data_IF_885183565378
#
_entry.id   IF_885183565378
#
_cell.length_a   1.000
_cell.length_b   1.000
_cell.length_c   1.000
_cell.angle_alpha   90.00
_cell.angle_beta   90.00
_cell.angle_gamma   90.00
#
_symmetry.space_group_name_H-M   'P 1'
#
loop_
_entity.id
_entity.type
_entity.pdbx_description
1 polymer ?
#
# COMPACT_ATOMS: atom_id res chain seq x y z
N UNK A 1 -16.92 -10.40 -6.01
CA UNK A 1 -17.68 -10.84 -5.55
C UNK A 1 -18.41 -9.42 -4.98
N UNK A 2 -17.76 -8.10 -4.13
CA UNK A 2 -18.24 -7.18 -2.98
C UNK A 2 -19.41 -6.32 -3.80
N UNK A 3 -19.70 -6.02 -5.00
CA UNK A 3 -20.78 -5.30 -5.50
C UNK A 3 -21.85 -5.90 -6.09
N UNK A 4 -21.70 -6.98 -5.82
CA UNK A 4 -22.98 -8.02 -5.83
C UNK A 4 -23.72 -7.94 -4.56
N UNK A 5 -22.52 -8.03 -3.18
CA UNK A 5 -23.51 -8.34 -2.44
C UNK A 5 -23.98 -6.52 -1.39
N UNK A 6 -23.53 -5.65 -2.05
CA UNK A 6 -24.15 -4.39 -1.92
C UNK A 6 -24.93 -4.26 -2.84
N UNK A 7 -25.81 -5.28 -3.54
CA UNK A 7 -27.46 -4.61 -4.11
C UNK A 7 -26.82 -4.27 -5.51
N UNK A 8 -25.88 -3.96 -5.78
CA UNK A 8 -25.86 -3.29 -7.24
C UNK A 8 -25.56 -4.66 -8.24
N UNK A 9 -26.04 -4.18 -9.73
CA UNK A 9 -26.14 -4.69 -10.61
C UNK A 9 -25.14 -4.64 -11.24
N UNK A 10 -24.51 -6.17 -12.39
CA UNK A 10 -23.43 -5.79 -13.22
C UNK A 10 -23.63 -4.73 -13.83
N UNK A 11 -24.67 -4.23 -14.57
CA UNK A 11 -24.77 -3.53 -16.01
C UNK A 11 -24.71 -1.85 -15.01
N UNK A 12 -24.57 -1.40 -13.75
CA UNK A 12 -24.57 -0.14 -13.49
C UNK A 12 -22.87 -0.05 -13.20
N UNK A 13 -22.16 -1.08 -13.09
CA UNK A 13 -20.73 -1.29 -12.81
C UNK A 13 -19.85 0.12 -13.79
N UNK A 14 -20.06 -0.12 -15.32
CA UNK A 14 -19.52 0.18 -16.16
C UNK A 14 -19.80 2.19 -15.48
N UNK A 15 -20.95 2.51 -15.45
CA UNK A 15 -21.21 4.00 -15.42
C UNK A 15 -20.96 4.45 -14.11
N UNK A 16 -20.91 3.53 -12.78
CA UNK A 16 -20.13 3.95 -11.51
C UNK A 16 -19.07 3.86 -11.42
N UNK A 17 -18.30 3.10 -12.17
CA UNK A 17 -16.65 3.10 -12.63
C UNK A 17 -15.97 4.48 -13.12
N UNK A 18 -17.04 4.68 -14.23
CA UNK A 18 -16.72 6.12 -15.23
C UNK A 18 -16.76 7.69 -14.12
N UNK A 19 -18.23 7.40 -13.76
CA UNK A 19 -18.30 8.64 -12.97
C UNK A 19 -17.73 8.25 -12.00
N UNK A 20 -16.62 7.59 -10.88
CA UNK A 20 -15.63 8.03 -9.97
C UNK A 20 -14.56 8.39 -10.63
N UNK A 21 -14.09 8.19 -11.82
CA UNK A 21 -12.84 8.08 -12.15
C UNK A 21 -13.04 9.73 -12.88
N UNK A 22 -13.97 10.23 -12.99
CA UNK A 22 -14.38 11.66 -13.89
C UNK A 22 -14.41 12.66 -12.33
N UNK A 23 -14.73 11.91 -10.97
CA UNK A 23 -14.76 12.78 -9.76
C UNK A 23 -13.26 12.54 -9.45
N UNK A 24 -12.47 11.53 -9.76
CA UNK A 24 -11.12 11.52 -9.35
C UNK A 24 -9.58 11.79 -10.62
N UNK A 25 -10.08 12.59 -11.13
CA UNK A 25 -8.92 12.53 -12.39
C UNK A 25 -7.41 12.49 -12.37
N UNK A 26 -7.16 13.60 -11.03
CA UNK A 26 -5.65 13.48 -10.61
C UNK A 26 -5.40 11.77 -10.28
N UNK A 27 -6.31 10.93 -9.52
CA UNK A 27 -6.19 9.91 -9.24
C UNK A 27 -5.94 8.93 -10.60
N UNK A 28 -6.27 9.32 -11.45
CA UNK A 28 -6.31 8.42 -12.54
C UNK A 28 -5.40 8.75 -13.33
N UNK A 29 -4.67 10.19 -13.41
CA UNK A 29 -3.83 10.28 -13.96
C UNK A 29 -2.21 9.79 -13.60
N UNK A 30 -2.54 9.54 -12.35
CA UNK A 30 -1.45 8.78 -11.23
C UNK A 30 -1.32 7.22 -11.39
N UNK A 31 -2.04 6.52 -11.81
CA UNK A 31 -2.44 5.17 -11.76
C UNK A 31 -1.89 5.52 -13.30
N UNK A 32 -1.89 6.07 -14.48
CA UNK A 32 -1.54 5.86 -15.71
C UNK A 32 0.25 6.03 -15.16
N UNK A 33 0.44 7.26 -14.78
CA UNK A 33 2.38 8.02 -14.46
C UNK A 33 2.23 6.56 -14.22
N UNK A 34 2.10 5.96 -13.16
CA UNK A 34 3.07 4.85 -12.19
C UNK A 34 3.28 3.60 -13.40
N UNK A 35 1.73 3.26 -14.24
CA UNK A 35 2.13 2.44 -15.28
C UNK A 35 3.22 2.83 -16.02
N UNK A 36 3.44 4.32 -16.50
CA UNK A 36 4.40 4.51 -17.47
C UNK A 36 5.36 4.29 -17.18
N UNK A 37 6.03 4.97 -16.05
CA UNK A 37 7.38 4.99 -14.65
C UNK A 37 8.02 3.53 -14.84
N UNK A 38 7.04 2.33 -14.79
CA UNK A 38 7.47 0.94 -14.45
C UNK A 38 7.67 0.32 -15.59
N UNK A 39 6.91 0.65 -16.63
CA UNK A 39 7.46 -0.05 -18.08
C UNK A 39 8.12 1.19 -18.83
N UNK A 40 8.87 2.14 -18.84
CA UNK A 40 9.77 2.87 -18.96
C UNK A 40 10.76 2.63 -18.05
N UNK A 41 11.02 2.38 -16.94
CA UNK A 41 12.57 1.32 -16.21
C UNK A 41 12.50 0.56 -16.55
N UNK A 42 11.79 -0.40 -16.95
CA UNK A 42 11.69 -1.68 -16.84
C UNK A 42 12.28 -1.80 -18.60
N UNK A 43 12.40 -1.13 -19.62
CA UNK A 43 12.70 -0.94 -20.75
C UNK A 43 14.08 -0.38 -21.25
N UNK A 44 13.99 0.54 -20.29
CA UNK A 44 15.25 1.14 -20.80
C UNK A 44 17.03 1.24 -19.32
N UNK A 45 16.25 0.53 -18.48
CA UNK A 45 16.88 0.22 -17.12
C UNK A 45 17.07 1.51 -16.43
N UNK A 46 16.73 2.83 -16.81
CA UNK A 46 16.94 4.21 -16.01
C UNK A 46 15.78 3.83 -14.86
N UNK A 47 16.25 4.35 -13.94
CA UNK A 47 15.52 5.30 -13.37
C UNK A 47 14.19 6.19 -12.93
N UNK A 48 13.15 5.42 -12.87
CA UNK A 48 11.80 6.56 -13.18
C UNK A 48 10.97 6.80 -11.96
N UNK A 49 11.24 8.35 -11.93
CA UNK A 49 10.77 8.77 -10.58
C UNK A 49 8.54 9.34 -11.24
N UNK A 50 8.06 8.62 -10.37
CA UNK A 50 6.26 9.07 -10.19
C UNK A 50 5.98 9.75 -8.96
N UNK A 51 5.78 11.01 -8.55
CA UNK A 51 5.06 11.22 -7.15
C UNK A 51 6.10 11.14 -6.12
N UNK A 52 5.96 10.21 -5.19
CA UNK A 52 6.82 10.09 -4.21
C UNK A 52 7.53 8.67 -4.28
N UNK A 53 7.50 8.12 -5.68
CA UNK A 53 7.85 6.42 -5.52
C UNK A 53 8.73 6.29 -6.55
N UNK A 54 9.81 5.35 -6.89
CA UNK A 54 10.31 5.21 -8.05
C UNK A 54 10.23 4.17 -9.04
N UNK A 55 10.45 3.61 -10.00
CA UNK A 55 11.09 2.62 -10.19
C UNK A 55 12.38 1.90 -10.89
N UNK A 56 13.31 1.24 -11.02
CA UNK A 56 14.60 0.66 -10.91
C UNK A 56 14.51 -0.33 -11.89
N UNK A 57 15.13 -0.58 -12.48
CA UNK A 57 15.52 -2.01 -13.03
C UNK A 57 16.73 -2.22 -13.15
N UNK A 58 17.32 -3.92 -12.44
CA UNK A 58 18.18 -4.43 -12.01
C UNK A 58 18.57 -5.68 -11.88
N UNK A 59 19.41 -6.59 -12.20
CA UNK A 59 19.46 -7.76 -11.86
C UNK A 59 18.06 -8.33 -11.85
N UNK A 60 17.73 -8.64 -13.38
CA UNK A 60 16.25 -9.05 -13.42
C UNK A 60 15.22 -8.87 -12.55
N UNK A 61 15.08 -8.02 -12.26
CA UNK A 61 14.11 -7.65 -11.08
C UNK A 61 13.32 -6.28 -11.14
N UNK A 62 12.57 -5.56 -11.26
CA UNK A 62 11.72 -3.99 -11.79
C UNK A 62 11.46 -3.89 -10.01
N UNK A 63 12.34 -3.15 -9.29
CA UNK A 63 12.25 -2.61 -7.99
C UNK A 63 11.13 -1.18 -8.25
N UNK A 64 10.16 -1.29 -7.29
CA UNK A 64 9.70 -0.15 -6.98
C UNK A 64 10.39 0.58 -5.41
N UNK A 65 10.89 1.64 -5.70
CA UNK A 65 11.38 2.42 -4.27
C UNK A 65 10.08 3.17 -3.90
N UNK A 66 10.04 2.95 -2.20
CA UNK A 66 9.15 3.74 -1.48
C UNK A 66 9.59 4.92 -1.11
N UNK A 67 8.69 5.73 -0.40
CA UNK A 67 9.57 7.18 0.01
C UNK A 67 10.52 6.58 1.26
N UNK A 68 9.70 5.64 2.55
CA UNK A 68 10.71 5.14 3.18
C UNK A 68 11.91 4.16 3.00
N UNK A 69 12.33 4.24 1.30
CA UNK A 69 13.31 3.76 1.03
C UNK A 69 13.84 2.11 0.57
N UNK A 70 12.38 1.73 1.48
CA UNK A 70 11.88 0.55 1.11
C UNK A 70 11.81 0.02 -0.07
N UNK A 71 12.03 -1.46 -0.52
CA UNK A 71 11.27 -1.84 -1.92
C UNK A 71 10.72 -3.14 -2.31
N UNK A 72 9.54 -2.73 -3.32
CA UNK A 72 9.14 -3.89 -3.70
C UNK A 72 9.78 -4.79 -4.79
N UNK A 73 9.72 -5.85 -5.22
CA UNK A 73 10.23 -6.86 -6.07
C UNK A 73 8.95 -7.62 -7.04
N UNK A 74 9.53 -7.20 -8.44
CA UNK A 74 8.53 -7.75 -8.87
C UNK A 74 9.62 -8.39 -9.65
N UNK A 75 10.03 -9.47 -9.54
CA UNK A 75 11.01 -10.73 -10.31
C UNK A 75 10.07 -11.04 -11.49
N UNK A 76 11.19 -11.00 -12.10
CA UNK A 76 11.73 -11.84 -13.97
C UNK A 76 10.23 -10.69 -14.55
N UNK A 77 10.40 -9.64 -14.23
CA UNK A 77 9.04 -8.80 -15.42
C UNK A 77 9.41 -8.90 -16.68
N UNK A 78 8.03 -9.17 -17.16
CA UNK A 78 8.13 -9.70 -18.36
C UNK A 78 6.50 -8.26 -19.41
N UNK A 79 6.84 -8.08 -20.30
CA UNK A 79 5.36 -7.54 -21.83
C UNK A 79 4.82 -8.04 -21.70
N UNK A 80 3.80 -8.49 -21.97
CA UNK A 80 3.19 -9.62 -22.19
C UNK A 80 1.59 -8.78 -22.61
N UNK A 81 1.04 -9.17 -23.55
CA UNK A 81 -0.56 -8.90 -23.63
C UNK A 81 -1.92 -9.05 -22.84
N UNK A 82 -1.98 -8.49 -22.40
CA UNK A 82 -3.76 -8.98 -21.10
C UNK A 82 -4.59 -9.58 -21.59
N UNK A 83 -5.72 -9.68 -20.87
CA UNK A 83 -6.64 -10.71 -21.26
C UNK A 83 -7.76 -9.61 -22.52
N UNK A 84 -7.03 -8.19 -22.20
CA UNK A 84 -7.68 -7.47 -23.49
C UNK A 84 -7.07 -6.88 -24.50
N UNK A 85 -6.00 -7.75 -24.78
CA UNK A 85 -4.95 -7.41 -25.77
C UNK A 85 -4.12 -6.43 -25.49
N UNK A 86 -4.34 -5.39 -24.74
CA UNK A 86 -3.21 -4.40 -24.11
C UNK A 86 -1.77 -5.15 -23.07
N UNK A 87 -0.89 -4.54 -23.91
CA UNK A 87 0.59 -4.71 -23.37
C UNK A 87 0.67 -4.34 -22.24
N UNK A 88 0.62 -5.06 -21.24
CA UNK A 88 0.87 -5.09 -19.58
C UNK A 88 1.93 -5.75 -18.89
N UNK A 89 2.50 -5.51 -17.80
CA UNK A 89 3.80 -5.82 -16.99
C UNK A 89 3.08 -7.03 -16.44
N UNK A 90 4.08 -7.87 -16.69
CA UNK A 90 3.91 -9.63 -15.72
C UNK A 90 4.75 -10.06 -15.03
N UNK A 91 4.58 -10.34 -13.86
CA UNK A 91 6.01 -10.93 -12.95
C UNK A 91 5.89 -11.91 -12.46
N UNK A 92 6.61 -12.88 -11.48
CA UNK A 92 6.90 -13.99 -10.99
C UNK A 92 6.03 -13.81 -9.62
N UNK A 93 5.75 -14.28 -8.64
CA UNK A 93 5.18 -13.85 -7.60
C UNK A 93 4.23 -15.05 -6.47
N UNK A 94 4.11 -14.62 -5.55
CA UNK A 94 2.75 -15.96 -4.88
C UNK A 94 1.24 -15.24 -5.28
N UNK A 95 0.61 -16.54 -6.23
CA UNK A 95 -0.75 -15.56 -6.36
C UNK A 95 -1.78 -15.97 -5.33
N UNK A 96 -2.64 -15.90 -5.15
CA UNK A 96 -4.02 -15.39 -4.53
C UNK A 96 -4.19 -16.93 -3.91
N UNK A 97 -3.98 -18.27 -4.71
CA UNK A 97 -3.82 -19.59 -4.41
C UNK A 97 -2.55 -20.11 -3.77
N UNK A 98 -1.95 -19.41 -3.02
CA UNK A 98 -0.75 -19.44 -2.27
C UNK A 98 0.82 -20.17 -3.32
N UNK A 99 -0.12 -20.38 -4.65
CA UNK A 99 1.37 -20.97 -5.61
C UNK A 99 2.19 -19.48 -5.91
N UNK A 100 3.39 -20.33 -6.15
CA UNK A 100 4.55 -19.20 -7.30
C UNK A 100 3.70 -19.58 -8.85
N UNK A 101 3.31 -18.18 -9.30
CA UNK A 101 3.57 -18.55 -10.56
C UNK A 101 3.29 -17.02 -11.15
N UNK A 102 3.11 -16.88 -12.38
CA UNK A 102 3.08 -15.20 -13.36
C UNK A 102 2.21 -14.79 -12.64
N UNK A 103 1.90 -13.16 -12.37
CA UNK A 103 1.37 -12.44 -11.82
C UNK A 103 0.93 -11.09 -13.13
N UNK A 104 -0.42 -10.69 -13.43
CA UNK A 104 -0.08 -10.02 -14.27
C UNK A 104 -0.15 -8.57 -13.58
N UNK A 105 0.02 -7.30 -13.69
CA UNK A 105 -0.14 -6.00 -12.73
C UNK A 105 -0.52 -5.01 -13.99
N UNK A 106 -0.97 -4.18 -13.42
CA UNK A 106 -1.72 -2.94 -13.71
C UNK A 106 -1.68 -1.74 -13.30
N UNK A 107 -2.02 -0.56 -14.06
CA UNK A 107 -1.53 0.89 -13.17
C UNK A 107 -2.30 0.73 -11.82
N UNK A 108 -3.49 0.37 -11.61
CA UNK A 108 -4.21 0.83 -10.04
C UNK A 108 -3.78 -0.50 -9.17
N UNK A 109 -3.25 -1.30 -9.47
CA UNK A 109 -3.12 -2.13 -8.65
C UNK A 109 -1.17 -2.03 -8.17
N UNK A 110 -0.32 -1.51 -9.33
CA UNK A 110 0.76 -0.43 -8.83
C UNK A 110 1.35 0.32 -8.05
N UNK A 111 -0.01 1.40 -7.91
CA UNK A 111 -0.83 2.37 -7.07
C UNK A 111 -1.30 1.54 -5.22
N UNK A 112 -1.94 0.08 -5.56
CA UNK A 112 -2.69 -0.41 -4.07
C UNK A 112 -1.30 -0.51 -3.88
N UNK A 113 -0.46 -1.37 -4.42
CA UNK A 113 0.63 -1.83 -4.02
C UNK A 113 1.61 -0.54 -3.34
N UNK A 114 2.01 0.17 -3.79
CA UNK A 114 2.42 1.51 -3.16
C UNK A 114 1.65 1.87 -2.03
N UNK A 115 0.52 2.16 -2.29
CA UNK A 115 -0.47 2.77 -0.95
C UNK A 115 -0.62 1.88 0.29
N UNK A 116 -0.61 0.32 -0.04
CA UNK A 116 -0.36 -0.77 1.72
C UNK A 116 1.26 -0.47 1.56
N UNK A 117 1.86 -0.45 0.79
CA UNK A 117 3.55 -0.63 1.39
C UNK A 117 3.77 0.86 2.15
N UNK A 118 3.37 2.11 1.49
CA UNK A 118 3.70 2.90 2.75
C UNK A 118 3.01 3.01 3.74
N UNK A 119 1.46 2.56 3.71
CA UNK A 119 0.70 2.48 4.82
C UNK A 119 1.36 1.76 6.06
N UNK A 120 1.92 0.44 5.33
CA UNK A 120 2.64 -0.12 6.69
C UNK A 120 4.15 0.20 6.82
N UNK A 121 5.06 1.05 6.34
CA UNK A 121 6.16 1.54 6.81
C UNK A 121 5.82 2.74 8.02
N UNK A 122 4.61 3.41 7.63
CA UNK A 122 3.95 4.36 9.28
C UNK A 122 3.79 3.74 9.86
N UNK A 123 3.09 2.42 10.11
CA UNK A 123 2.89 1.67 10.91
C UNK A 123 3.91 0.75 11.87
N UNK A 124 5.15 0.75 10.89
CA UNK A 124 6.37 -0.14 11.49
C UNK A 124 6.86 1.11 11.72
N UNK A 125 7.18 2.38 11.60
CA UNK A 125 8.43 3.05 12.40
C UNK A 125 7.14 3.86 13.75
N UNK A 126 5.85 3.96 13.79
CA UNK A 126 5.02 3.99 14.30
C UNK A 126 5.53 3.07 15.54
N UNK A 127 5.41 1.70 15.63
CA UNK A 127 5.78 0.70 16.47
C UNK A 127 7.03 0.85 16.97
N UNK A 128 8.47 0.94 16.07
CA UNK A 128 9.24 1.59 16.84
C UNK A 128 9.30 2.73 17.85
N UNK A 129 8.34 3.77 17.59
CA UNK A 129 8.28 5.12 18.55
C UNK A 129 7.83 4.12 19.47
N UNK A 130 7.32 3.51 19.73
CA UNK A 130 5.97 3.23 20.91
C UNK A 130 6.78 1.70 21.77
N UNK A 131 7.88 1.29 20.83
CA UNK A 131 8.97 0.55 21.57
C UNK A 131 9.72 1.36 22.44
N UNK A 132 10.31 2.68 21.96
CA UNK A 132 11.23 2.77 22.13
C UNK A 132 10.77 3.84 23.35
N UNK A 133 9.60 4.15 23.91
CA UNK A 133 9.07 4.36 25.08
C UNK A 133 9.21 3.53 26.24
N UNK A 134 9.32 2.05 26.02
CA UNK A 134 9.48 1.20 26.59
C UNK A 134 7.70 0.21 26.80
N UNK A 135 6.81 0.82 25.96
CA UNK A 135 5.47 0.13 25.91
C UNK A 135 5.75 -1.01 25.01
N UNK A 136 5.12 -2.42 25.41
CA UNK A 136 5.35 -3.59 25.10
C UNK A 136 3.79 -3.59 23.87
N UNK A 137 4.61 -3.69 22.60
CA UNK A 137 3.75 -4.43 21.96
C UNK A 137 3.47 -5.70 21.56
N UNK A 138 2.26 -5.85 22.11
CA UNK A 138 2.06 -7.81 22.13
C UNK A 138 1.32 -8.45 20.78
N UNK A 139 0.89 -7.21 19.57
CA UNK A 139 0.14 -7.62 18.84
C UNK A 139 -0.14 -6.33 17.81
N UNK A 140 0.11 -6.15 16.78
CA UNK A 140 -0.36 -5.26 15.68
C UNK A 140 -1.39 -6.55 14.31
N UNK A 141 -2.56 -5.75 14.11
CA UNK A 141 -3.57 -6.11 13.08
C UNK A 141 -3.88 -5.14 11.92
N UNK A 142 -3.51 -5.35 10.89
CA UNK A 142 -3.42 -4.15 9.98
C UNK A 142 -2.78 -2.69 10.14
N UNK A 143 -3.56 -1.43 10.54
CA UNK A 143 -3.20 -0.42 10.88
C UNK A 143 -3.24 0.17 12.27
N UNK A 144 -4.04 -1.04 13.39
CA UNK A 144 -3.59 -0.99 14.68
C UNK A 144 -2.20 -1.57 15.41
N UNK A 145 -2.32 -1.17 16.51
CA UNK A 145 -1.20 -1.85 17.50
C UNK A 145 -2.03 -2.53 18.47
N UNK A 146 -1.28 -3.58 19.45
CA UNK A 146 -2.04 -3.94 20.77
C UNK A 146 -1.09 -3.73 21.68
N UNK A 147 -1.00 -2.86 23.20
CA UNK A 147 -0.06 -2.74 23.35
C UNK A 147 -1.11 -3.56 25.38
N UNK A 148 0.02 -3.62 25.75
CA UNK A 148 0.16 -4.33 27.52
C UNK A 148 0.84 -2.96 28.30
N UNK A 149 0.24 -2.71 29.23
CA UNK A 149 0.70 -1.87 29.86
C UNK A 149 0.21 -1.68 31.06
N UNK A 150 0.98 -1.69 32.21
CA UNK A 150 0.52 -1.04 33.33
C UNK A 150 -0.74 -0.15 33.87
N UNK A 151 -1.22 -1.03 34.71
CA UNK A 151 -3.35 0.24 34.92
C UNK A 151 -2.54 1.30 35.63
N UNK A 152 -2.43 2.54 34.44
CA UNK A 152 -2.54 3.91 35.08
C UNK A 152 -1.07 4.46 34.82
N UNK A 153 -0.32 3.50 33.85
CA UNK A 153 0.89 4.27 33.63
C UNK A 153 1.07 4.89 32.18
N UNK A 154 -0.17 4.81 31.41
CA UNK A 154 -0.58 5.45 30.19
C UNK A 154 -1.26 5.79 29.94
N UNK A 155 -1.83 6.82 29.14
CA UNK A 155 -3.22 7.45 28.85
C UNK A 155 -3.49 6.62 27.24
N UNK A 156 -4.76 6.69 26.65
CA UNK A 156 -4.83 6.44 25.13
C UNK A 156 -4.36 7.92 24.43
N UNK A 157 -4.45 8.64 25.05
CA UNK A 157 -3.86 9.91 24.05
C UNK A 157 -2.16 9.98 23.76
N UNK A 158 -1.66 9.51 24.96
CA UNK A 158 -0.41 10.01 24.84
C UNK A 158 0.07 8.69 23.44
N UNK A 159 -0.27 7.05 23.92
CA UNK A 159 -0.40 6.44 22.39
C UNK A 159 -0.23 6.38 21.35
N UNK A 160 -1.74 7.55 21.33
CA UNK A 160 -2.13 7.96 19.87
C UNK A 160 -1.70 9.12 19.26
N UNK A 161 -0.70 10.16 20.14
CA UNK A 161 -0.06 11.04 20.03
C UNK A 161 1.34 10.35 19.24
N UNK A 162 1.78 8.94 19.25
CA UNK A 162 3.26 8.73 19.05
C UNK A 162 2.53 7.70 17.55
N UNK A 163 1.57 7.32 17.83
CA UNK A 163 1.17 6.68 16.49
C UNK A 163 1.01 7.90 15.28
N UNK A 164 0.93 9.16 15.80
CA UNK A 164 0.49 9.94 14.82
C UNK A 164 1.24 10.77 14.51
N UNK A 165 2.62 10.45 14.60
CA UNK A 165 3.45 11.58 14.50
C UNK A 165 4.38 11.30 13.11
N UNK A 166 4.36 11.76 12.17
CA UNK A 166 5.08 11.52 10.63
C UNK A 166 6.86 11.40 10.73
N UNK A 167 6.85 10.14 9.98
CA UNK A 167 8.02 9.78 9.68
C UNK A 167 8.92 11.17 8.43
N UNK A 168 9.75 11.64 8.91
CA UNK A 168 10.85 12.24 8.19
C UNK A 168 10.33 12.32 6.26
N UNK A 169 10.20 11.20 5.76
CA UNK A 169 9.74 10.90 4.87
C UNK A 169 8.80 11.04 4.23
N UNK A 170 7.42 11.31 5.29
CA UNK A 170 6.08 11.67 4.66
C UNK A 170 5.88 12.70 5.39
N UNK A 171 6.46 13.96 5.49
CA UNK A 171 6.00 14.97 6.20
C UNK A 171 4.78 15.80 5.55
N UNK A 172 3.70 16.06 6.33
CA UNK A 172 2.66 17.01 5.60
C UNK A 172 1.37 15.43 5.66
N UNK A 173 1.72 14.60 5.87
CA UNK A 173 0.59 13.84 5.48
C UNK A 173 -0.42 13.68 6.72
N UNK A 174 -1.49 13.73 6.68
CA UNK A 174 -2.61 14.30 7.72
C UNK A 174 -2.83 12.66 8.92
N UNK A 175 -1.66 12.46 9.81
CA UNK A 175 -2.10 11.41 10.35
C UNK A 175 -2.42 11.47 11.48
N UNK A 176 -3.70 10.52 12.19
CA UNK A 176 -4.40 10.42 13.11
C UNK A 176 -4.46 9.39 13.76
N UNK A 177 -4.45 9.02 15.07
CA UNK A 177 -4.80 7.81 15.42
C UNK A 177 -5.83 7.60 16.83
N UNK A 178 -7.03 7.08 16.95
CA UNK A 178 -7.67 6.62 17.67
C UNK A 178 -7.69 5.63 18.91
N UNK A 179 -8.49 5.16 19.50
CA UNK A 179 -7.92 4.37 20.61
C UNK A 179 -8.90 4.08 21.75
N UNK A 180 -8.95 2.74 22.34
CA UNK A 180 -9.75 2.38 24.01
C UNK A 180 -8.56 1.46 24.49
N UNK A 181 -8.89 1.58 26.14
CA UNK A 181 -8.35 0.61 26.79
C UNK A 181 -9.30 -0.24 27.11
N UNK A 182 -9.21 -1.61 27.37
CA UNK A 182 -10.15 -2.75 27.62
C UNK A 182 -8.85 -3.84 28.56
N UNK A 183 -9.94 -4.52 29.12
CA UNK A 183 -9.14 -5.46 29.85
C UNK A 183 -8.62 -6.97 28.95
N UNK A 184 -9.10 -6.70 27.41
CA UNK A 184 -8.77 -7.66 27.07
C UNK A 184 -9.16 -7.13 25.37
N UNK A 185 -8.48 -7.92 24.38
CA UNK A 185 -8.74 -7.02 22.99
C UNK A 185 -10.24 -7.39 22.23
N UNK A 186 -10.91 -6.75 21.86
CA UNK A 186 -12.56 -6.98 21.01
C UNK A 186 -12.58 -6.06 19.92
N UNK A 187 -13.47 -5.96 18.82
CA UNK A 187 -12.99 -5.51 17.59
C UNK A 187 -15.01 -5.33 17.64
N UNK A 188 -15.19 -4.18 17.58
CA UNK A 188 -16.76 -4.08 17.18
C UNK A 188 -16.95 -4.20 15.54
#
# INVERSE_FOLDING_TARGET
MGALQMGLHEEELPEIIDSWREANPKIVQYWWDTEKAAMTAYKTGERQEVGKIAFEFYSGTLWMVLPSGRRLAYLKPRQQPNRFGRMSLTYEGVGQNHKWSRQETYSGRLVENATQAIARDILAEAMDRISAEGLNIVAHVHDEVIIEAPKGQYTVDEVCKLMSVNPAWCKGLPLAAAGYKGDYYFKD
#
